data_IF_488516669131
#
_entry.id   IF_488516669131
#
_cell.length_a   1.000
_cell.length_b   1.000
_cell.length_c   1.000
_cell.angle_alpha   90.00
_cell.angle_beta   90.00
_cell.angle_gamma   90.00
#
_symmetry.space_group_name_H-M   'P 1'
#
loop_
_entity.id
_entity.type
_entity.pdbx_description
1 polymer ?
#
# COMPACT_ATOMS: atom_id res chain seq x y z
N UNK A 1 -8.14 7.15 26.92
CA UNK A 1 -8.43 6.23 25.69
C UNK A 1 -7.45 5.51 25.15
N UNK A 2 -6.30 6.28 24.14
CA UNK A 2 -5.25 6.10 23.54
C UNK A 2 -4.41 5.53 24.12
N UNK A 3 -4.05 5.10 25.78
CA UNK A 3 -3.30 4.69 26.82
C UNK A 3 -3.56 3.11 26.75
N UNK A 4 -5.00 2.81 26.52
CA UNK A 4 -5.55 1.00 26.86
C UNK A 4 -5.18 1.05 25.48
N UNK A 5 -5.41 1.38 24.22
CA UNK A 5 -5.05 0.98 22.91
C UNK A 5 -3.68 0.27 22.81
N UNK A 6 -3.06 0.87 23.38
CA UNK A 6 -1.49 0.67 23.25
C UNK A 6 -1.21 -0.79 24.23
N UNK A 7 -1.86 -0.79 25.30
CA UNK A 7 -1.06 -1.47 26.64
C UNK A 7 -1.73 -2.67 26.41
N UNK A 8 -2.95 -3.06 25.77
CA UNK A 8 -3.90 -4.26 25.11
C UNK A 8 -3.26 -4.46 23.86
N UNK A 9 -2.61 -3.88 22.85
CA UNK A 9 -1.70 -4.80 21.84
C UNK A 9 -0.38 -5.14 22.82
N UNK A 10 0.24 -5.08 23.12
CA UNK A 10 1.32 -5.78 24.11
C UNK A 10 1.14 -6.62 24.56
N UNK A 11 -0.32 -7.00 25.24
CA UNK A 11 -0.64 -8.15 25.83
C UNK A 11 -1.41 -9.29 25.24
N UNK A 12 -1.50 -8.88 24.05
CA UNK A 12 -2.31 -9.57 23.10
C UNK A 12 -1.07 -10.87 22.24
N UNK A 13 -0.89 -12.01 22.38
CA UNK A 13 -0.37 -13.11 21.92
C UNK A 13 -0.65 -13.42 20.24
N UNK A 14 -1.99 -13.02 19.69
CA UNK A 14 -2.46 -13.27 18.58
C UNK A 14 -2.13 -11.75 17.56
N UNK A 15 -2.14 -11.39 16.24
CA UNK A 15 -1.88 -10.61 15.31
C UNK A 15 -2.57 -9.61 15.64
N UNK A 16 -2.35 -8.47 15.55
CA UNK A 16 -3.03 -6.89 15.88
C UNK A 16 -3.83 -6.89 14.84
N UNK A 17 -3.78 -7.42 13.52
CA UNK A 17 -4.64 -7.21 12.43
C UNK A 17 -4.52 -8.13 12.22
N UNK A 18 -6.30 -9.03 13.07
CA UNK A 18 -6.80 -10.17 12.89
C UNK A 18 -8.44 -9.37 11.63
N UNK A 19 -8.18 -8.80 11.22
CA UNK A 19 -9.36 -8.70 9.53
C UNK A 19 -8.78 -9.68 9.22
N UNK A 20 -10.02 -10.81 8.74
CA UNK A 20 -9.54 -11.81 6.92
C UNK A 20 -10.77 -10.80 6.35
N UNK A 21 -10.01 -9.95 5.48
CA UNK A 21 -10.76 -9.00 4.86
C UNK A 21 -10.53 -9.66 3.75
N UNK A 22 -11.49 -10.59 2.57
CA UNK A 22 -11.26 -10.99 1.42
C UNK A 22 -10.71 -10.49 0.48
N UNK A 23 -9.70 -10.82 0.01
CA UNK A 23 -8.96 -9.99 -1.31
C UNK A 23 -9.63 -8.94 -2.18
N UNK A 24 -9.46 -8.00 -2.48
CA UNK A 24 -9.94 -6.98 -3.28
C UNK A 24 -11.22 -6.78 -2.63
N UNK A 25 -11.50 -6.59 -1.36
CA UNK A 25 -13.19 -6.10 -0.86
C UNK A 25 -12.91 -4.31 -0.87
N UNK A 26 -11.79 -4.23 -0.44
CA UNK A 26 -11.04 -2.47 0.03
C UNK A 26 -11.12 -2.05 -1.11
N UNK A 27 -10.54 -2.78 -2.40
CA UNK A 27 -10.61 -1.99 -4.06
C UNK A 27 -11.81 -1.84 -4.63
N UNK A 28 -12.76 -3.15 -4.25
CA UNK A 28 -14.26 -2.98 -4.93
C UNK A 28 -15.07 -1.86 -4.00
N UNK A 29 -14.81 -1.38 -2.87
CA UNK A 29 -15.41 -0.16 -2.17
C UNK A 29 -15.07 0.75 -2.60
N UNK A 30 -13.73 1.15 -2.54
CA UNK A 30 -12.68 2.36 -2.86
C UNK A 30 -13.34 2.37 -4.70
N UNK A 31 -13.32 1.78 -5.22
CA UNK A 31 -13.50 2.09 -6.76
C UNK A 31 -15.45 2.85 -6.92
N UNK A 32 -16.48 1.76 -6.12
CA UNK A 32 -17.66 2.11 -5.56
C UNK A 32 -18.25 3.60 -5.45
N UNK A 33 -16.95 4.03 -4.69
CA UNK A 33 -17.05 5.26 -3.56
C UNK A 33 -16.58 6.46 -4.63
N UNK A 34 -15.21 6.47 -5.51
CA UNK A 34 -15.34 6.95 -6.14
C UNK A 34 -13.93 7.94 -5.05
N UNK A 35 -12.91 8.46 -6.24
CA UNK A 35 -11.25 8.77 -5.36
C UNK A 35 -11.98 10.13 -4.38
N UNK A 36 -12.99 11.43 -4.88
CA UNK A 36 -13.33 12.09 -4.32
C UNK A 36 -13.44 11.83 -2.37
N UNK A 37 -14.31 10.45 -2.41
CA UNK A 37 -15.00 9.89 -1.16
C UNK A 37 -13.58 9.53 -0.46
N UNK A 38 -12.56 8.61 -0.83
CA UNK A 38 -11.65 8.49 -0.65
C UNK A 38 -10.65 8.98 0.11
N UNK A 39 -10.51 10.05 -0.57
CA UNK A 39 -9.64 11.92 0.31
C UNK A 39 -10.52 11.88 1.18
N UNK A 40 -11.40 12.33 1.49
CA UNK A 40 -12.67 12.84 2.38
C UNK A 40 -12.36 11.82 3.45
N UNK A 41 -12.50 10.25 3.50
CA UNK A 41 -12.64 9.10 4.11
C UNK A 41 -11.17 9.47 5.17
N UNK A 42 -9.75 9.72 3.83
CA UNK A 42 -8.68 9.47 4.30
C UNK A 42 -8.30 10.42 5.61
N UNK A 43 -9.00 12.16 5.02
CA UNK A 43 -9.12 13.19 6.08
C UNK A 43 -9.20 12.99 7.20
N UNK A 44 -10.67 12.45 7.27
CA UNK A 44 -11.42 12.19 8.57
C UNK A 44 -10.44 11.15 9.39
N UNK A 45 -10.15 10.20 8.89
CA UNK A 45 -9.37 8.73 9.58
C UNK A 45 -7.98 9.31 10.09
N UNK A 46 -7.74 10.48 9.80
CA UNK A 46 -6.28 11.24 10.21
C UNK A 46 -4.82 9.79 10.27
N UNK A 47 -5.59 9.02 9.23
CA UNK A 47 -4.01 8.13 8.93
C UNK A 47 -2.75 9.11 8.80
N UNK A 48 -1.73 8.48 9.40
CA UNK A 48 -0.70 8.96 9.05
C UNK A 48 0.78 7.56 8.88
N UNK A 49 1.83 8.77 8.18
CA UNK A 49 2.98 6.85 7.81
C UNK A 49 3.40 6.64 8.88
N UNK A 50 3.86 5.66 8.70
CA UNK A 50 4.32 4.59 10.17
C UNK A 50 6.15 4.43 9.94
N UNK A 51 6.33 5.20 9.33
CA UNK A 51 7.95 5.33 9.01
C UNK A 51 8.82 6.14 9.58
N UNK A 52 8.39 6.62 10.43
CA UNK A 52 9.48 7.57 11.50
C UNK A 52 8.35 8.82 11.55
N UNK A 53 8.70 10.16 10.69
CA UNK A 53 7.73 10.91 10.54
C UNK A 53 6.50 11.58 10.65
N UNK A 54 5.93 10.76 10.48
CA UNK A 54 4.51 10.22 11.07
C UNK A 54 3.73 11.32 9.99
N UNK A 55 3.60 11.71 9.06
CA UNK A 55 3.54 12.51 7.81
C UNK A 55 2.07 11.90 7.81
N UNK A 56 0.87 12.76 7.47
CA UNK A 56 -0.40 12.90 7.31
C UNK A 56 -0.70 12.42 5.56
N UNK A 57 -1.60 10.62 5.58
CA UNK A 57 -1.39 10.62 4.48
C UNK A 57 -2.15 10.82 3.05
N UNK A 58 -3.02 11.50 3.79
CA UNK A 58 -4.43 12.06 3.12
C UNK A 58 -3.70 13.41 2.62
N UNK A 59 -2.90 14.04 2.78
CA UNK A 59 -1.68 15.31 2.25
C UNK A 59 -1.37 14.81 1.32
N UNK A 60 -0.12 13.59 1.05
CA UNK A 60 0.38 12.91 0.10
C UNK A 60 -0.67 12.94 -1.05
N UNK A 61 -1.65 12.10 -0.73
CA UNK A 61 -2.71 11.94 -1.64
C UNK A 61 -3.41 13.28 -2.19
N UNK A 62 -3.74 13.62 -1.84
CA UNK A 62 -4.79 14.96 -2.43
C UNK A 62 -3.44 15.75 -3.32
N UNK A 63 -2.03 15.95 -2.28
CA UNK A 63 -1.17 16.39 -3.76
C UNK A 63 -0.65 15.74 -4.72
N UNK A 64 -0.44 14.16 -5.00
CA UNK A 64 -0.43 13.67 -6.06
C UNK A 64 -1.47 13.39 -7.16
N UNK A 65 -2.54 13.29 -6.56
CA UNK A 65 -3.81 13.65 -7.33
C UNK A 65 -3.58 15.03 -8.24
N UNK A 66 -3.43 16.37 -6.78
CA UNK A 66 -4.02 17.59 -7.77
C UNK A 66 -2.50 18.05 -8.83
N UNK A 67 -1.16 17.26 -8.78
CA UNK A 67 -0.42 17.17 -9.62
C UNK A 67 -0.46 17.74 -10.93
N UNK A 68 0.38 18.45 -11.48
CA UNK A 68 -0.23 18.91 -12.76
C UNK A 68 1.59 19.10 -13.74
N UNK A 69 1.30 18.27 -14.52
CA UNK A 69 2.97 18.93 -15.37
C UNK A 69 2.56 19.80 -16.63
N UNK A 70 3.13 20.91 -16.98
CA UNK A 70 3.21 21.80 -18.08
C UNK A 70 3.24 21.01 -19.44
N UNK A 71 4.18 20.41 -19.92
CA UNK A 71 3.82 19.27 -21.09
C UNK A 71 3.56 18.25 -21.06
N UNK A 72 3.19 17.05 -20.18
CA UNK A 72 2.41 16.00 -20.25
C UNK A 72 1.13 15.50 -18.99
N UNK A 73 0.31 15.00 -19.66
CA UNK A 73 -0.54 14.20 -18.14
C UNK A 73 0.81 13.64 -17.57
N UNK A 74 0.73 14.02 -16.01
CA UNK A 74 1.76 13.83 -14.61
C UNK A 74 1.42 12.10 -14.89
N UNK A 75 2.47 11.85 -15.01
CA UNK A 75 2.41 10.30 -14.39
C UNK A 75 2.52 10.26 -12.94
N UNK A 76 1.62 9.42 -11.90
CA UNK A 76 1.57 8.86 -10.67
C UNK A 76 1.49 7.71 -10.61
N UNK A 77 2.66 7.55 -9.54
CA UNK A 77 2.97 6.32 -9.26
C UNK A 77 2.67 6.35 -7.54
N UNK A 78 2.49 4.55 -7.40
CA UNK A 78 2.29 4.50 -5.51
C UNK A 78 3.41 3.54 -5.49
N UNK A 79 4.22 3.80 -4.11
CA UNK A 79 5.53 3.22 -4.05
C UNK A 79 5.49 3.01 -2.91
N UNK A 80 5.36 1.72 -2.46
CA UNK A 80 5.28 0.70 -1.11
C UNK A 80 6.62 0.87 -1.12
N UNK A 81 7.20 1.83 0.72
CA UNK A 81 8.81 0.90 0.76
C UNK A 81 8.46 -0.05 1.67
N UNK A 82 9.14 -1.34 1.67
CA UNK A 82 9.62 -2.28 2.00
C UNK A 82 10.40 -2.73 2.38
N UNK A 83 11.82 -1.24 2.20
CA UNK A 83 12.71 -1.68 2.82
C UNK A 83 13.03 -1.16 4.63
N UNK A 84 12.50 -2.35 5.10
CA UNK A 84 12.76 -2.16 6.59
C UNK A 84 14.65 -2.13 7.04
N UNK A 85 15.03 -1.50 7.11
CA UNK A 85 16.50 -1.05 7.57
C UNK A 85 16.93 -1.12 8.76
N UNK A 86 15.87 -0.40 9.87
CA UNK A 86 15.98 0.05 11.17
C UNK A 86 16.25 -0.94 12.13
N UNK A 87 17.30 -1.10 12.63
CA UNK A 87 17.81 -2.37 13.45
C UNK A 87 16.95 -2.63 14.71
N UNK A 88 16.41 -4.02 14.48
CA UNK A 88 15.18 -4.54 15.51
C UNK A 88 14.09 -4.22 15.34
N UNK A 89 13.25 -3.83 13.49
CA UNK A 89 12.30 -3.93 13.65
C UNK A 89 11.88 -5.03 12.31
N UNK A 90 10.60 -5.34 12.23
CA UNK A 90 9.91 -6.65 11.57
C UNK A 90 8.67 -6.56 11.24
N UNK A 91 8.02 -5.18 11.08
CA UNK A 91 6.76 -5.06 11.05
C UNK A 91 6.22 -5.27 9.20
N UNK A 92 7.24 -4.62 8.87
CA UNK A 92 7.16 -4.90 7.21
C UNK A 92 7.09 -6.55 7.27
N UNK A 93 8.00 -7.05 7.12
CA UNK A 93 8.20 -8.79 7.38
C UNK A 93 7.15 -9.45 7.09
N UNK A 94 6.63 -9.36 8.83
CA UNK A 94 5.36 -9.82 9.02
C UNK A 94 4.05 -9.45 8.44
N UNK A 95 4.23 -8.15 8.18
CA UNK A 95 2.73 -7.77 7.19
C UNK A 95 3.18 -8.46 5.46
N UNK A 96 4.33 -8.21 4.94
CA UNK A 96 4.12 -8.83 4.03
C UNK A 96 4.41 -10.50 4.11
N UNK A 97 4.18 -11.01 5.05
CA UNK A 97 4.33 -12.74 4.99
C UNK A 97 2.82 -12.94 4.99
N UNK A 98 2.38 -12.42 6.05
CA UNK A 98 0.92 -12.47 7.04
C UNK A 98 -0.02 -12.19 6.02
N UNK A 99 -0.06 -11.21 5.46
CA UNK A 99 -1.04 -9.86 4.98
C UNK A 99 -0.72 -9.44 3.71
N UNK A 100 0.09 -10.14 2.97
CA UNK A 100 0.58 -9.25 1.58
C UNK A 100 -1.07 -8.84 0.74
N UNK A 101 -1.52 -9.15 0.85
CA UNK A 101 -2.91 -9.46 0.03
C UNK A 101 -3.39 -7.90 0.86
N UNK A 102 -3.41 -7.49 1.88
CA UNK A 102 -4.16 -6.24 2.44
C UNK A 102 -3.17 -5.25 2.37
N UNK A 103 -1.70 -5.34 2.46
CA UNK A 103 -1.13 -4.51 1.35
C UNK A 103 -1.24 -3.97 0.20
N UNK A 104 -1.43 -4.72 -0.76
CA UNK A 104 -1.85 -4.82 -2.19
C UNK A 104 -2.77 -4.35 -2.37
N UNK A 105 -4.11 -4.61 -1.49
CA UNK A 105 -5.49 -3.62 -1.68
C UNK A 105 -5.01 -2.27 -1.13
N UNK A 106 -4.27 -1.78 0.15
CA UNK A 106 -3.91 -1.10 0.11
C UNK A 106 -3.03 -0.04 -1.33
N UNK A 107 -2.58 -0.59 -1.74
CA UNK A 107 -1.81 0.08 -2.70
C UNK A 107 -2.94 0.31 -3.85
N UNK A 108 -3.64 -0.35 -4.25
CA UNK A 108 -4.77 -0.63 -5.36
C UNK A 108 -5.38 0.43 -5.24
N UNK A 109 -6.27 0.61 -4.01
CA UNK A 109 -6.98 1.46 -3.61
C UNK A 109 -6.43 3.13 -3.51
N UNK A 110 -5.05 3.19 -2.83
CA UNK A 110 -3.93 4.49 -3.46
C UNK A 110 -4.30 4.95 -4.96
N UNK A 111 -3.33 3.46 -5.82
CA UNK A 111 -3.59 3.63 -7.14
C UNK A 111 -5.31 4.42 -7.54
N UNK A 112 -5.70 4.18 -7.64
CA UNK A 112 -7.05 4.56 -8.08
C UNK A 112 -7.87 5.95 -7.31
N UNK A 113 -7.33 5.95 -6.05
CA UNK A 113 -7.39 7.33 -5.55
C UNK A 113 -6.95 8.52 -6.26
N UNK A 114 -5.91 8.57 -6.90
CA UNK A 114 -4.44 9.37 -6.55
C UNK A 114 -4.26 9.18 -8.22
N UNK A 115 -4.81 8.30 -9.30
CA UNK A 115 -5.15 8.25 -10.47
C UNK A 115 -3.91 7.81 -11.47
N UNK A 116 -3.11 6.85 -10.28
CA UNK A 116 -1.62 5.73 -10.68
C UNK A 116 -2.29 4.59 -11.45
N UNK A 117 -1.45 4.55 -12.51
CA UNK A 117 -1.64 3.33 -13.06
C UNK A 117 -0.27 2.25 -12.48
N UNK A 118 0.60 2.94 -11.89
CA UNK A 118 1.87 1.94 -11.81
C UNK A 118 2.07 1.94 -10.11
N UNK A 119 2.15 0.49 -9.15
CA UNK A 119 2.90 0.65 -8.38
C UNK A 119 3.64 -0.01 -8.38
N UNK A 120 4.54 0.24 -7.16
CA UNK A 120 6.14 -0.32 -6.90
C UNK A 120 6.40 -0.90 -5.56
N UNK A 121 6.68 -2.18 -5.56
CA UNK A 121 6.91 -2.51 -3.93
C UNK A 121 8.55 -2.59 -3.78
N UNK A 122 9.03 -1.40 -2.93
CA UNK A 122 10.35 -1.91 -2.67
C UNK A 122 10.84 -2.58 -1.86
N UNK A 123 11.32 -4.01 -2.16
CA UNK A 123 11.20 -5.10 -0.98
C UNK A 123 12.71 -4.78 -0.56
N UNK A 124 13.19 -5.19 0.37
CA UNK A 124 14.32 -4.98 1.24
C UNK A 124 15.01 -6.02 0.95
N UNK A 125 16.35 -6.42 0.21
CA UNK A 125 17.34 -7.21 -0.28
C UNK A 125 17.23 -8.37 0.58
N UNK A 126 17.35 -8.35 1.84
CA UNK A 126 17.41 -9.39 3.16
C UNK A 126 15.99 -10.29 3.14
N UNK A 127 15.13 -9.71 2.67
CA UNK A 127 13.47 -10.21 2.55
C UNK A 127 13.55 -11.15 1.08
N UNK A 128 14.45 -11.10 0.17
CA UNK A 128 14.85 -12.24 -0.88
C UNK A 128 13.83 -13.29 -0.90
N UNK A 129 13.77 -13.56 0.20
CA UNK A 129 12.95 -15.07 0.50
C UNK A 129 11.57 -15.01 0.05
N UNK A 130 11.01 -13.45 0.07
CA UNK A 130 9.69 -13.52 -0.04
C UNK A 130 9.13 -13.48 -0.97
N UNK A 131 9.85 -13.30 -2.02
CA UNK A 131 10.01 -12.74 -3.20
C UNK A 131 8.99 -13.86 -3.98
N UNK A 132 9.03 -14.63 -4.17
CA UNK A 132 8.26 -16.16 -4.75
C UNK A 132 6.98 -15.56 -4.64
N UNK A 133 6.45 -15.72 -3.02
CA UNK A 133 5.36 -16.19 -2.60
C UNK A 133 4.64 -14.74 -3.00
N UNK A 134 5.04 -13.50 -2.71
CA UNK A 134 4.86 -11.94 -3.28
C UNK A 134 4.43 -12.04 -4.99
N UNK A 135 5.13 -12.78 -5.72
CA UNK A 135 5.00 -12.91 -6.77
C UNK A 135 3.54 -13.73 -7.01
N UNK A 136 3.68 -14.91 -6.49
CA UNK A 136 2.21 -15.78 -6.81
C UNK A 136 1.12 -15.03 -6.60
N UNK A 137 1.06 -14.13 -5.32
CA UNK A 137 0.02 -13.47 -4.97
C UNK A 137 -0.62 -11.92 -6.11
N UNK A 138 0.56 -11.63 -6.50
CA UNK A 138 0.30 -10.51 -7.53
C UNK A 138 -0.55 -11.53 -8.65
N UNK A 139 0.02 -12.56 -8.90
CA UNK A 139 -0.07 -13.08 -10.08
C UNK A 139 -2.07 -13.64 -10.06
N UNK A 140 -1.92 -13.97 -8.83
CA UNK A 140 -3.55 -14.73 -8.54
C UNK A 140 -4.26 -13.10 -8.78
N UNK A 141 -4.19 -12.23 -8.16
CA UNK A 141 -4.33 -10.89 -8.23
C UNK A 141 -4.83 -10.57 -9.71
N UNK A 142 -3.69 -10.52 -10.42
CA UNK A 142 -4.21 -10.61 -11.80
C UNK A 142 -5.17 -11.24 -12.29
N UNK A 143 -5.03 -12.65 -12.30
CA UNK A 143 -5.98 -13.51 -13.07
C UNK A 143 -7.60 -13.33 -12.12
N UNK A 144 -7.48 -12.51 -11.01
CA UNK A 144 -9.28 -11.95 -10.43
C UNK A 144 -9.50 -11.02 -11.00
N UNK A 145 -8.78 -10.10 -11.57
CA UNK A 145 -9.37 -8.91 -12.28
C UNK A 145 -9.19 -7.75 -11.08
N UNK A 146 -8.19 -8.34 -10.01
CA UNK A 146 -7.78 -6.83 -8.87
C UNK A 146 -6.64 -6.28 -9.11
N UNK A 147 -5.79 -6.80 -10.14
CA UNK A 147 -4.33 -6.03 -10.84
C UNK A 147 -4.53 -6.00 -12.84
N UNK A 148 -4.56 -4.94 -13.27
CA UNK A 148 -4.20 -5.55 -14.45
C UNK A 148 -4.84 -3.96 -15.60
N UNK A 149 -5.32 -3.90 -16.87
CA UNK A 149 -5.95 -3.04 -17.31
C UNK A 149 -7.03 -2.51 -17.19
N UNK A 150 -8.07 -3.53 -16.44
CA UNK A 150 -9.35 -3.16 -16.42
C UNK A 150 -9.82 -4.30 -14.45
N UNK A 151 -9.66 -3.42 -13.48
CA UNK A 151 -9.73 -3.40 -12.47
C UNK A 151 -11.21 -3.62 -12.01
N UNK A 152 -11.31 -4.71 -11.60
CA UNK A 152 -12.60 -5.47 -11.06
C UNK A 152 -13.51 -5.21 -12.00
N UNK A 153 -13.05 -5.41 -13.40
CA UNK A 153 -14.30 -5.51 -14.55
C UNK A 153 -14.14 -3.77 -15.47
N UNK A 154 -13.62 -3.10 -14.90
CA UNK A 154 -13.87 -1.97 -15.02
C UNK A 154 -12.26 -1.14 -16.04
N UNK A 155 -12.92 -1.18 -17.72
CA UNK A 155 -12.09 -0.86 -18.36
C UNK A 155 -11.48 0.87 -18.67
N UNK A 156 -12.10 1.21 -17.61
CA UNK A 156 -11.72 2.79 -17.32
C UNK A 156 -10.13 3.31 -16.23
N UNK A 157 -10.20 2.53 -15.38
CA UNK A 157 -9.40 1.71 -14.61
C UNK A 157 -8.56 0.49 -14.80
N UNK A 158 -7.22 0.91 -14.18
CA UNK A 158 -5.97 0.39 -14.78
C UNK A 158 -4.95 0.31 -13.23
N UNK A 159 -4.44 -0.30 -13.21
CA UNK A 159 -3.23 -0.22 -11.98
C UNK A 159 -2.89 -1.63 -12.03
N UNK A 160 -1.40 -1.99 -11.78
CA UNK A 160 -0.28 -2.95 -11.22
C UNK A 160 0.69 -2.76 -10.44
N UNK A 161 1.23 -3.37 -10.25
CA UNK A 161 2.00 -3.79 -9.08
C UNK A 161 3.43 -4.36 -9.54
N UNK A 162 4.74 -3.83 -9.62
CA UNK A 162 5.83 -4.64 -9.51
C UNK A 162 6.73 -4.36 -8.55
N UNK A 163 7.40 -5.31 -8.48
CA UNK A 163 8.33 -5.68 -6.62
C UNK A 163 9.80 -5.32 -7.66
N UNK A 164 10.28 -4.62 -6.70
CA UNK A 164 11.80 -3.86 -7.17
C UNK A 164 12.13 -4.63 -5.53
N UNK A 165 13.58 -5.68 -5.77
CA UNK A 165 14.60 -6.00 -5.04
C UNK A 165 15.81 -4.69 -4.25
N UNK A 166 15.45 -4.43 -3.50
CA UNK A 166 17.02 -3.57 -2.79
C UNK A 166 18.42 -4.28 -2.72
N UNK A 167 19.49 -3.80 -3.11
CA UNK A 167 20.64 -4.07 -3.31
C UNK A 167 21.43 -4.36 -1.99
N UNK A 168 20.41 -4.16 -1.00
CA UNK A 168 21.34 -3.96 0.62
C UNK A 168 21.79 -2.75 0.87
N UNK A 169 21.70 -1.64 0.31
CA UNK A 169 21.49 -0.09 0.30
C UNK A 169 20.48 0.64 1.38
N UNK A 170 20.41 1.47 2.45
CA UNK A 170 19.29 1.68 3.21
C UNK A 170 19.25 3.76 2.51
N UNK A 171 18.39 3.07 0.84
CA UNK A 171 18.02 4.19 0.28
C UNK A 171 16.71 4.78 0.76
N UNK A 172 15.64 4.52 1.57
CA UNK A 172 14.60 4.70 1.40
C UNK A 172 14.34 5.53 2.55
N UNK A 173 15.53 6.07 3.35
CA UNK A 173 15.41 6.99 4.55
C UNK A 173 16.97 7.90 4.36
N UNK A 174 17.67 8.12 3.49
CA UNK A 174 18.16 9.27 3.59
C UNK A 174 18.18 10.49 2.95
N UNK A 175 18.18 11.32 3.66
CA UNK A 175 17.89 12.77 3.13
C UNK A 175 19.28 13.31 2.00
#
# INVERSE_FOLDING_TARGET
MAERVLTDNIRRRDAVLATESPAGEALRAGIARGPEAMLAEMKVSNLRGRGGAGFTTYIKWESARRATCRHAPPARYVVCNADEGEPGTFKDRVLLTSHADLVFDGMSVAGVTIGAEKGLLYLRGEYAYLLPALQENLERRRRNGLLGPALCGRADLAFDIDIHLGAGAYVCGEE
#
